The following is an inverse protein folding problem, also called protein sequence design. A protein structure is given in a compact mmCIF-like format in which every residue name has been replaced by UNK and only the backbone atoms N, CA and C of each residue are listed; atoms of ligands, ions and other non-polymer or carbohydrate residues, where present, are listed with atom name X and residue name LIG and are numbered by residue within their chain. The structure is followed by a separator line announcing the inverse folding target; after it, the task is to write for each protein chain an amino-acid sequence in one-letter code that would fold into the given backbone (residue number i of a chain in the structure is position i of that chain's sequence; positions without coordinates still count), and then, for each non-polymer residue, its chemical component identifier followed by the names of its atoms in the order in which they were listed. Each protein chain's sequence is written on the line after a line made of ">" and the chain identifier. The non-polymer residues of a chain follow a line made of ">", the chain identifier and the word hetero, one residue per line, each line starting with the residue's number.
data_IF_256951534259
#
_entry.id   IF_256951534259
#
_cell.length_a   1.000
_cell.length_b   1.000
_cell.length_c   1.000
_cell.angle_alpha   90.00
_cell.angle_beta   90.00
_cell.angle_gamma   90.00
#
_symmetry.space_group_name_H-M   'P 1'
#
loop_
_entity.id
_entity.type
_entity.pdbx_description
1 polymer ?
#
# COMPACT_ATOMS: atom_id res chain seq x y z
N UNK A 1 15.81 -33.04 31.22
CA UNK A 1 16.56 -31.64 30.74
C UNK A 1 15.90 -31.76 28.87
N UNK A 2 15.42 -30.84 28.57
CA UNK A 2 14.57 -30.37 27.35
C UNK A 2 15.22 -29.20 27.09
N UNK A 3 15.70 -29.39 25.49
CA UNK A 3 16.70 -28.31 25.03
C UNK A 3 15.97 -27.17 24.54
N UNK A 4 17.36 -26.39 24.74
CA UNK A 4 17.56 -25.17 24.62
C UNK A 4 17.36 -24.38 22.87
N UNK A 5 16.09 -24.60 22.46
CA UNK A 5 16.18 -23.88 21.24
C UNK A 5 17.05 -22.83 20.99
N UNK A 6 17.76 -22.97 20.20
CA UNK A 6 18.69 -22.13 19.55
C UNK A 6 18.19 -21.09 19.10
N UNK A 7 17.80 -19.78 19.62
CA UNK A 7 17.59 -18.10 18.98
C UNK A 7 18.67 -18.32 18.12
N UNK A 8 18.78 -18.29 16.91
CA UNK A 8 19.68 -18.08 15.46
C UNK A 8 20.10 -16.06 16.17
N UNK A 9 21.76 -16.37 16.37
CA UNK A 9 21.63 -14.58 16.75
C UNK A 9 22.15 -13.76 15.78
N UNK A 10 20.55 -13.18 15.52
CA UNK A 10 20.55 -12.22 14.08
C UNK A 10 21.78 -11.26 14.36
N UNK A 11 23.07 -11.27 13.69
CA UNK A 11 23.90 -9.84 13.55
C UNK A 11 23.74 -9.07 13.80
N UNK A 12 24.72 -8.18 14.36
CA UNK A 12 24.51 -6.07 15.15
C UNK A 12 24.00 -5.90 13.40
N UNK A 13 24.84 -6.05 12.54
CA UNK A 13 24.55 -5.51 11.28
C UNK A 13 23.00 -5.83 10.96
N UNK A 14 22.82 -7.08 10.58
CA UNK A 14 21.67 -7.52 10.36
C UNK A 14 20.59 -6.36 10.99
N UNK A 15 20.40 -6.98 12.07
CA UNK A 15 19.60 -6.24 13.02
C UNK A 15 19.13 -4.61 12.67
N UNK A 16 20.28 -3.85 12.77
CA UNK A 16 20.45 -2.39 12.26
C UNK A 16 19.62 -2.74 11.02
N UNK A 17 20.22 -3.02 10.13
CA UNK A 17 19.36 -3.01 8.68
C UNK A 17 18.16 -3.62 8.24
N UNK A 18 17.40 -4.83 9.36
CA UNK A 18 16.00 -4.81 9.34
C UNK A 18 15.19 -3.82 10.06
N UNK A 19 15.86 -3.40 11.05
CA UNK A 19 14.72 -2.06 12.18
C UNK A 19 15.06 -0.66 11.37
N UNK A 20 16.08 -0.79 10.31
CA UNK A 20 16.22 1.05 9.52
C UNK A 20 16.83 1.62 10.74
N UNK A 21 17.83 1.29 11.84
CA UNK A 21 18.37 2.26 12.81
C UNK A 21 18.87 3.23 12.41
N UNK A 22 19.50 3.30 11.26
CA UNK A 22 20.61 4.18 10.79
C UNK A 22 19.99 5.25 10.32
N UNK A 23 18.91 5.13 9.51
CA UNK A 23 17.83 5.84 9.29
C UNK A 23 17.62 7.01 10.00
N UNK A 24 17.28 6.08 11.26
CA UNK A 24 16.56 7.40 12.30
C UNK A 24 17.58 7.91 12.92
N UNK A 25 18.71 7.41 12.88
CA UNK A 25 19.89 8.40 13.75
C UNK A 25 20.18 9.61 13.49
N UNK A 26 20.52 9.20 12.07
CA UNK A 26 20.80 10.02 10.88
C UNK A 26 19.90 11.09 11.07
N UNK A 27 18.38 10.80 10.60
CA UNK A 27 17.51 12.06 10.89
C UNK A 27 17.22 12.51 12.28
N UNK A 28 17.64 11.96 13.22
CA UNK A 28 17.61 12.68 14.18
C UNK A 28 18.61 13.39 15.00
N UNK A 29 19.83 13.19 14.09
CA UNK A 29 21.02 13.81 14.25
C UNK A 29 20.80 15.26 13.66
N UNK A 30 20.15 14.71 11.95
CA UNK A 30 19.98 16.14 11.37
C UNK A 30 19.18 17.19 11.63
N UNK A 31 18.16 16.69 12.53
CA UNK A 31 17.21 17.86 12.80
C UNK A 31 17.53 18.13 14.42
N UNK A 32 18.64 17.66 14.88
CA UNK A 32 19.15 17.83 16.36
C UNK A 32 19.88 19.61 15.41
N UNK A 33 20.85 19.35 14.94
CA UNK A 33 22.01 20.19 14.35
C UNK A 33 21.12 21.36 13.90
N UNK A 34 19.85 21.40 12.90
CA UNK A 34 18.53 22.18 12.77
C UNK A 34 18.04 23.29 13.91
N UNK A 35 17.95 21.93 14.67
CA UNK A 35 17.27 22.77 16.08
C UNK A 35 18.19 23.61 16.93
N UNK A 36 19.19 23.16 16.86
CA UNK A 36 20.35 23.99 17.69
C UNK A 36 20.82 25.13 17.03
N UNK A 37 20.73 25.75 15.89
CA UNK A 37 21.65 26.34 15.07
C UNK A 37 19.67 27.70 15.56
N UNK A 38 18.72 27.35 15.55
CA UNK A 38 17.52 28.14 16.09
C UNK A 38 17.62 28.42 17.27
N UNK A 39 18.38 27.31 18.47
CA UNK A 39 17.70 26.98 19.52
C UNK A 39 19.12 27.03 20.69
N UNK A 40 20.12 27.38 20.92
CA UNK A 40 21.53 27.38 21.58
C UNK A 40 20.99 26.60 22.48
N UNK A 41 20.38 26.41 23.62
CA UNK A 41 19.84 25.71 24.64
C UNK A 41 19.51 24.52 24.73
N UNK A 42 18.97 23.92 23.64
CA UNK A 42 18.95 22.39 23.40
C UNK A 42 19.50 21.50 24.22
N UNK A 43 18.76 20.72 24.91
CA UNK A 43 19.24 19.58 25.61
C UNK A 43 19.40 18.54 24.83
N UNK A 44 20.19 17.87 24.43
CA UNK A 44 20.43 16.84 23.02
C UNK A 44 20.10 15.50 23.62
N UNK A 45 20.10 15.11 24.69
CA UNK A 45 19.71 13.80 25.80
C UNK A 45 17.90 13.67 25.43
N UNK A 46 17.52 15.37 26.08
CA UNK A 46 16.22 15.34 25.60
C UNK A 46 15.24 15.24 24.83
N UNK A 47 16.27 15.91 23.47
CA UNK A 47 15.89 16.25 22.17
C UNK A 47 15.79 15.01 21.49
N UNK A 48 16.49 13.74 21.96
CA UNK A 48 16.62 12.52 21.44
C UNK A 48 15.73 11.57 21.62
N UNK A 49 15.80 11.58 23.05
CA UNK A 49 14.62 10.82 23.90
C UNK A 49 13.07 11.32 23.17
N UNK A 50 12.65 12.43 22.75
CA UNK A 50 11.33 12.55 22.62
C UNK A 50 11.26 12.48 21.05
N UNK A 51 12.65 12.10 20.39
CA UNK A 51 12.48 11.79 18.60
C UNK A 51 12.13 10.29 18.88
N UNK A 52 12.73 9.72 19.56
CA UNK A 52 12.61 8.41 19.81
C UNK A 52 10.88 7.88 20.22
N UNK A 53 10.72 8.31 21.45
CA UNK A 53 9.66 8.52 21.72
C UNK A 53 8.40 8.72 20.48
N UNK A 54 9.09 9.57 19.68
CA UNK A 54 7.82 9.67 18.38
C UNK A 54 7.90 8.74 17.29
N UNK A 55 9.22 8.15 17.43
CA UNK A 55 8.84 6.95 16.72
C UNK A 55 8.73 5.32 17.11
N UNK A 56 8.41 5.79 18.44
CA UNK A 56 7.70 4.65 19.42
C UNK A 56 6.02 5.25 19.02
N UNK A 57 5.65 6.02 19.31
CA UNK A 57 4.11 6.36 19.17
C UNK A 57 3.63 6.42 17.75
N UNK A 58 4.75 6.41 16.26
CA UNK A 58 4.31 6.61 15.46
C UNK A 58 3.76 7.79 14.91
N UNK A 59 4.36 8.92 15.28
CA UNK A 59 3.95 10.55 15.37
C UNK A 59 5.08 11.17 14.43
N UNK A 60 6.11 10.43 14.14
CA UNK A 60 7.13 10.69 13.44
C UNK A 60 7.40 11.07 12.10
N UNK A 61 6.43 10.37 11.61
CA UNK A 61 5.72 11.13 10.13
C UNK A 61 5.44 12.40 10.04
N UNK A 62 4.58 12.51 10.89
CA UNK A 62 3.63 14.36 10.60
C UNK A 62 4.35 15.38 10.15
N UNK A 63 4.56 15.87 9.27
CA UNK A 63 4.74 17.32 8.65
C UNK A 63 6.39 16.66 8.12
N UNK A 64 6.45 15.66 7.65
CA UNK A 64 7.58 15.10 6.88
C UNK A 64 7.92 14.82 4.91
N UNK A 65 8.73 14.96 4.61
CA UNK A 65 8.83 14.96 3.29
C UNK A 65 7.78 13.25 2.74
N UNK A 66 7.88 13.39 1.57
CA UNK A 66 7.21 11.94 1.24
C UNK A 66 7.82 11.12 1.35
N UNK A 67 9.09 11.42 0.91
CA UNK A 67 10.63 10.26 0.52
C UNK A 67 10.96 9.45 1.45
N UNK A 68 11.16 10.63 3.45
CA UNK A 68 11.22 9.83 4.31
C UNK A 68 9.97 8.99 5.01
N UNK A 69 8.64 9.62 4.97
CA UNK A 69 7.10 8.82 5.39
C UNK A 69 7.60 7.07 4.20
N UNK A 70 7.81 7.40 2.98
CA UNK A 70 7.65 6.16 2.65
C UNK A 70 8.95 5.34 2.38
N UNK A 71 10.10 5.81 3.13
CA UNK A 71 11.46 5.13 2.94
C UNK A 71 11.33 3.81 3.84
N UNK A 72 10.37 3.28 5.21
CA UNK A 72 10.83 1.92 5.91
C UNK A 72 9.25 1.45 5.90
N UNK A 73 9.48 0.28 6.09
CA UNK A 73 8.05 -0.25 6.25
C UNK A 73 6.75 0.36 7.53
N UNK A 74 7.90 0.40 8.65
CA UNK A 74 7.22 0.94 9.69
C UNK A 74 6.42 2.65 9.66
N UNK A 75 7.84 3.26 8.63
CA UNK A 75 6.96 4.70 8.49
C UNK A 75 5.82 4.66 7.44
N UNK A 76 5.40 4.29 6.82
CA UNK A 76 4.74 3.86 5.72
C UNK A 76 3.22 3.41 6.54
N UNK A 77 3.64 2.17 7.93
CA UNK A 77 2.19 2.12 8.81
C UNK A 77 2.00 3.39 9.56
N UNK A 78 3.34 4.14 10.18
CA UNK A 78 2.72 5.07 10.98
C UNK A 78 2.09 5.95 10.24
N UNK A 79 2.45 6.41 9.38
CA UNK A 79 1.54 7.61 8.36
C UNK A 79 -0.07 7.41 8.23
N UNK A 80 -0.40 5.69 7.65
CA UNK A 80 -1.31 5.44 7.64
C UNK A 80 -2.30 5.56 8.86
N UNK A 81 -1.57 5.31 10.11
CA UNK A 81 -2.40 5.23 11.03
C UNK A 81 -2.59 7.12 11.27
N UNK A 82 -1.17 7.42 11.14
CA UNK A 82 -1.86 9.61 10.94
C UNK A 82 -2.87 10.30 10.67
N UNK A 83 -2.96 9.19 9.22
CA UNK A 83 -4.29 9.39 7.84
C UNK A 83 -5.33 9.46 8.56
N UNK A 84 -5.58 8.03 9.20
CA UNK A 84 -6.98 7.48 9.87
C UNK A 84 -7.07 8.65 11.19
N UNK A 85 -5.56 8.55 11.92
CA UNK A 85 -6.22 9.23 13.30
C UNK A 85 -7.34 10.71 12.88
N UNK A 86 -5.87 11.47 11.99
CA UNK A 86 -5.86 12.83 11.89
C UNK A 86 -7.41 13.24 11.45
N UNK A 87 -8.50 12.37 10.25
CA UNK A 87 -9.06 12.17 9.45
C UNK A 87 -10.15 11.76 9.96
N UNK A 88 -10.75 10.19 10.47
CA UNK A 88 -11.41 9.70 10.68
C UNK A 88 -12.76 10.61 11.00
N UNK A 89 -12.29 11.31 11.92
CA UNK A 89 -13.87 12.35 12.45
C UNK A 89 -14.51 13.16 11.48
N UNK A 90 -13.67 13.54 10.49
CA UNK A 90 -14.01 14.22 9.30
C UNK A 90 -14.99 13.14 8.23
N UNK A 91 -14.75 11.78 8.71
CA UNK A 91 -15.46 10.76 7.91
C UNK A 91 -17.17 10.64 8.77
N UNK A 92 -16.41 10.64 10.14
CA UNK A 92 -18.04 10.23 11.28
C UNK A 92 -18.94 11.18 10.98
N UNK A 93 -18.51 12.93 11.16
CA UNK A 93 -20.02 13.84 11.48
C UNK A 93 -20.42 14.05 9.96
N UNK A 94 -19.92 13.33 8.58
CA UNK A 94 -21.24 13.56 7.50
C UNK A 94 -20.46 12.99 6.33
N UNK A 95 -20.74 11.76 6.33
CA UNK A 95 -20.84 11.71 4.77
C UNK A 95 -19.98 11.92 3.53
N UNK A 96 -19.12 12.88 3.34
CA UNK A 96 -18.13 13.12 2.66
C UNK A 96 -17.79 12.19 1.81
N UNK A 97 -18.13 11.56 0.43
CA UNK A 97 -17.79 11.34 -0.17
C UNK A 97 -16.08 12.21 -1.02
N UNK A 98 -15.46 11.81 -0.72
CA UNK A 98 -13.89 12.69 -1.35
C UNK A 98 -13.55 12.54 -2.56
N UNK A 99 -13.50 13.77 -3.67
CA UNK A 99 -12.83 13.37 -4.84
C UNK A 99 -11.51 13.19 -4.58
N UNK A 100 -10.34 12.84 -5.49
CA UNK A 100 -8.86 12.36 -5.45
C UNK A 100 -7.89 13.82 -5.10
N UNK A 101 -9.02 15.04 -5.69
CA UNK A 101 -8.23 16.18 -5.17
C UNK A 101 -8.16 16.64 -3.76
N UNK A 102 -9.80 16.13 -3.05
CA UNK A 102 -9.55 16.50 -1.70
C UNK A 102 -8.50 15.69 -0.92
N UNK A 103 -8.59 14.35 -1.10
CA UNK A 103 -8.25 13.33 -0.61
C UNK A 103 -6.36 13.83 -0.66
N UNK A 104 -5.93 14.28 -1.72
CA UNK A 104 -4.72 14.72 -1.67
C UNK A 104 -4.29 15.75 -1.06
N UNK A 105 -5.44 16.83 -1.37
CA UNK A 105 -5.41 18.04 -0.06
C UNK A 105 -5.01 17.52 1.69
N UNK A 106 -6.17 16.49 2.12
CA UNK A 106 -5.78 15.76 3.34
C UNK A 106 -4.45 15.57 3.74
N UNK A 107 -3.89 14.66 2.64
CA UNK A 107 -2.33 14.26 3.01
C UNK A 107 -1.55 15.21 2.86
N UNK A 108 -1.68 15.99 2.09
CA UNK A 108 -0.68 17.70 1.93
C UNK A 108 -0.69 18.22 3.28
N UNK A 109 -1.88 18.14 4.00
CA UNK A 109 -1.93 18.60 5.41
C UNK A 109 -0.46 17.91 6.82
N UNK A 110 -0.47 16.48 6.22
CA UNK A 110 0.42 15.75 6.51
C UNK A 110 1.84 15.74 6.36
N UNK A 111 2.03 16.09 4.51
CA UNK A 111 3.46 15.33 4.31
C UNK A 111 2.88 16.79 2.71
N UNK A 112 3.37 18.06 2.72
CA UNK A 112 3.41 19.01 2.19
C UNK A 112 3.39 18.37 -0.03
N UNK A 113 4.89 17.49 0.00
CA UNK A 113 4.78 17.29 -1.22
C UNK A 113 4.32 16.02 -1.43
N UNK A 114 3.46 15.72 -0.70
CA UNK A 114 2.63 14.16 -0.99
C UNK A 114 2.19 14.13 -2.60
N UNK A 115 2.60 12.53 -3.43
CA UNK A 115 2.50 12.84 -4.36
C UNK A 115 0.98 12.83 -4.95
N UNK A 116 0.46 13.51 -5.67
CA UNK A 116 -1.08 13.28 -6.40
C UNK A 116 -0.96 11.77 -7.17
N UNK A 117 -0.04 11.56 -7.85
CA UNK A 117 0.08 10.06 -8.60
C UNK A 117 -0.51 8.71 -7.34
N UNK A 118 -0.06 8.86 -5.96
CA UNK A 118 -0.29 7.64 -5.19
C UNK A 118 -1.80 8.04 -5.25
N UNK A 119 -2.23 9.11 -4.98
CA UNK A 119 -3.70 9.40 -4.67
C UNK A 119 -4.57 8.63 -5.90
N UNK A 120 -4.51 9.14 -6.93
CA UNK A 120 -5.17 8.60 -8.58
C UNK A 120 -4.86 6.82 -8.65
N UNK A 121 -3.66 6.55 -8.00
CA UNK A 121 -3.42 5.10 -8.32
C UNK A 121 -3.63 4.44 -7.19
N UNK A 122 -4.42 4.82 -6.11
CA UNK A 122 -5.46 4.53 -5.29
C UNK A 122 -6.53 4.67 -6.01
N UNK A 123 -6.82 6.03 -6.24
CA UNK A 123 -8.48 5.95 -6.41
C UNK A 123 -9.56 5.00 -7.60
N UNK A 124 -8.14 4.87 -8.47
CA UNK A 124 -8.38 3.53 -9.57
C UNK A 124 -8.43 2.44 -8.80
N UNK A 125 -8.01 1.89 -7.75
CA UNK A 125 -8.33 0.42 -7.16
C UNK A 125 -10.09 0.98 -6.65
N UNK A 126 -10.29 1.78 -5.92
CA UNK A 126 -11.69 2.09 -5.30
C UNK A 126 -12.75 2.19 -6.71
N UNK A 127 -12.54 2.99 -7.61
CA UNK A 127 -13.41 3.72 -8.84
C UNK A 127 -13.29 2.89 -9.77
N UNK A 128 -12.56 2.09 -10.10
CA UNK A 128 -11.98 1.31 -11.31
C UNK A 128 -11.74 1.92 -12.43
N UNK A 129 -11.27 2.14 -13.26
CA UNK A 129 -10.49 2.28 -14.21
C UNK A 129 -11.29 3.78 -14.87
N UNK A 130 -12.82 3.43 -15.10
CA UNK A 130 -13.47 4.64 -15.79
C UNK A 130 -14.25 6.13 -15.24
N UNK A 131 -13.73 6.00 -13.49
CA UNK A 131 -14.54 6.71 -12.73
C UNK A 131 -13.80 7.77 -11.93
N UNK A 132 -12.84 7.83 -12.14
CA UNK A 132 -11.55 9.17 -11.62
C UNK A 132 -12.87 10.21 -11.09
N UNK A 133 -13.51 10.79 -11.52
CA UNK A 133 -14.46 11.94 -10.83
C UNK A 133 -15.26 11.71 -10.18
N UNK A 134 -15.52 10.25 -9.68
CA UNK A 134 -16.70 9.47 -8.77
C UNK A 134 -16.05 10.62 -7.35
N UNK A 135 -16.91 10.57 -6.48
CA UNK A 135 -16.23 10.41 -4.86
C UNK A 135 -16.22 9.17 -4.21
N UNK A 136 -15.42 9.38 -3.62
CA UNK A 136 -14.85 8.37 -2.49
C UNK A 136 -15.21 8.06 -1.23
N UNK A 137 -15.34 6.73 -0.50
CA UNK A 137 -15.58 7.09 0.82
C UNK A 137 -14.32 6.92 1.25
N UNK A 138 -14.24 7.43 2.63
CA UNK A 138 -12.76 7.10 3.29
C UNK A 138 -12.50 5.96 3.87
N UNK A 139 -13.38 4.96 3.95
CA UNK A 139 -12.72 3.51 4.49
C UNK A 139 -12.34 3.29 3.36
N UNK A 140 -12.77 3.30 2.12
CA UNK A 140 -12.82 2.70 0.85
C UNK A 140 -10.98 3.07 0.43
N UNK A 141 -11.09 4.72 0.52
CA UNK A 141 -9.83 5.10 -0.09
C UNK A 141 -9.03 4.48 1.21
N UNK A 142 -8.91 4.64 2.48
CA UNK A 142 -8.33 4.23 3.33
C UNK A 142 -7.13 2.64 3.23
N UNK A 143 -8.20 1.70 2.97
CA UNK A 143 -8.22 0.59 2.77
C UNK A 143 -7.14 0.36 1.59
N UNK A 144 -7.41 1.26 0.19
CA UNK A 144 -7.19 0.98 -0.80
C UNK A 144 -6.13 1.60 -0.65
N UNK A 145 -5.68 2.61 0.19
CA UNK A 145 -4.54 3.63 -0.23
C UNK A 145 -3.60 2.39 0.70
N UNK A 146 -3.81 2.02 1.89
CA UNK A 146 -2.90 1.15 2.67
C UNK A 146 -1.92 0.07 1.52
N UNK A 147 -3.01 -0.83 1.21
CA UNK A 147 -2.78 -1.11 -0.03
C UNK A 147 -1.51 -0.66 -1.31
N UNK A 148 -1.91 -0.18 -1.57
CA UNK A 148 -0.98 1.05 -2.96
C UNK A 148 0.06 1.61 -1.96
N UNK A 149 0.47 2.34 -0.85
CA UNK A 149 1.17 2.76 -0.48
C UNK A 149 2.10 1.60 0.61
N UNK A 150 1.73 1.44 1.35
CA UNK A 150 2.18 -0.23 2.32
C UNK A 150 3.26 -0.97 1.68
N UNK A 151 2.45 -1.93 0.82
CA UNK A 151 3.15 -2.90 -0.37
C UNK A 151 3.16 -2.06 -2.00
N UNK A 152 3.85 -0.79 -1.78
CA UNK A 152 4.38 -0.86 -2.73
C UNK A 152 5.14 -1.25 -3.71
N UNK A 153 5.81 -1.85 -3.89
CA UNK A 153 7.28 -2.67 -4.17
C UNK A 153 6.40 -4.28 -4.56
N UNK A 154 5.24 -4.67 -3.80
CA UNK A 154 4.80 -5.92 -4.39
C UNK A 154 3.40 -5.02 -5.34
N UNK A 155 2.34 -4.30 -5.67
CA UNK A 155 2.01 -3.55 -6.17
C UNK A 155 2.25 -3.14 -7.45
N UNK A 156 3.65 -3.07 -7.47
CA UNK A 156 4.71 -2.37 -9.19
C UNK A 156 4.71 -4.44 -9.66
N UNK A 157 5.28 -5.30 -8.21
CA UNK A 157 5.64 -6.65 -8.97
C UNK A 157 3.53 -7.25 -9.72
N UNK A 158 3.24 -7.02 -9.28
CA UNK A 158 1.71 -7.35 -9.16
C UNK A 158 1.55 -6.47 -10.94
N UNK A 159 2.15 -5.70 -11.15
CA UNK A 159 1.59 -4.65 -12.22
C UNK A 159 2.55 -5.41 -13.37
N UNK A 160 3.68 -5.57 -13.35
CA UNK A 160 4.55 -6.44 -13.97
C UNK A 160 4.36 -7.63 -14.53
N UNK A 161 3.75 -8.33 -13.67
CA UNK A 161 3.08 -9.58 -14.24
C UNK A 161 1.79 -9.70 -14.44
N UNK A 162 0.89 -8.81 -14.20
CA UNK A 162 -0.57 -8.82 -15.45
C UNK A 162 -0.07 -8.66 -16.47
N UNK A 163 0.85 -6.99 -16.51
CA UNK A 163 1.51 -7.01 -17.90
C UNK A 163 1.70 -7.82 -18.37
N UNK A 164 2.78 -8.61 -18.16
CA UNK A 164 3.15 -9.86 -18.98
C UNK A 164 2.35 -10.88 -19.27
N UNK A 165 1.60 -11.25 -18.43
CA UNK A 165 0.28 -12.23 -18.87
C UNK A 165 -0.73 -11.25 -19.98
N UNK A 166 -0.67 -10.21 -19.28
CA UNK A 166 -2.03 -9.92 -20.97
C UNK A 166 -1.35 -9.78 -21.84
N UNK A 167 -0.15 -8.82 -22.25
CA UNK A 167 0.62 -9.10 -23.42
C UNK A 167 0.60 -10.55 -24.30
N UNK A 168 0.72 -11.72 -23.42
CA UNK A 168 1.57 -12.91 -23.64
C UNK A 168 -0.09 -13.61 -24.61
N UNK A 169 -0.96 -13.11 -23.86
CA UNK A 169 -2.35 -13.27 -24.40
C UNK A 169 -2.58 -12.74 -25.95
N UNK A 170 -1.79 -11.41 -26.21
CA UNK A 170 -2.31 -10.69 -27.98
C UNK A 170 -1.27 -11.16 -28.52
N UNK A 171 -0.10 -12.08 -28.17
CA UNK A 171 1.08 -12.15 -29.13
C UNK A 171 0.51 -14.05 -29.63
N UNK A 172 -0.51 -14.59 -29.90
CA UNK A 172 -0.61 -15.50 -30.64
C UNK A 172 -1.78 -15.65 -31.56
N UNK A 173 -1.81 -15.20 -32.80
CA UNK A 173 -2.19 -15.55 -34.00
C UNK A 173 -1.82 -15.43 -35.30
N UNK A 174 -0.74 -16.40 -35.63
CA UNK A 174 -0.76 -15.85 -37.27
C UNK A 174 -1.02 -17.17 -38.21
N UNK A 175 -2.26 -17.05 -38.59
CA UNK A 175 -2.83 -17.61 -39.54
C UNK A 175 -1.61 -17.89 -41.12
N UNK A 176 -0.69 -18.83 -40.95
CA UNK A 176 -0.10 -19.07 -42.10
C UNK A 176 -1.61 -19.39 -43.57
N UNK A 177 -1.05 -18.40 -44.23
CA UNK A 177 -2.35 -18.44 -45.31
C UNK A 177 -2.29 -19.41 -46.20
N UNK A 178 -3.14 -20.25 -46.27
CA UNK A 178 -4.00 -21.01 -47.33
C UNK A 178 -5.31 -21.50 -47.42
N UNK A 179 -5.88 -20.25 -48.07
CA UNK A 179 -6.93 -20.28 -49.18
C UNK A 179 -8.58 -20.61 -47.98
N UNK A 180 -9.28 -19.60 -48.68
CA UNK A 180 -10.54 -20.06 -48.79
C UNK A 180 -11.54 -18.55 -48.68
N UNK A 181 -12.32 -18.55 -49.84
CA UNK A 181 -12.81 -17.45 -50.52
C UNK A 181 -13.87 -17.06 -49.90
N UNK A 182 -14.63 -16.01 -49.74
CA UNK A 182 -16.29 -15.65 -49.99
C UNK A 182 -16.79 -16.50 -48.62
N UNK A 183 -17.47 -14.86 -47.73
CA UNK A 183 -18.16 -14.59 -47.40
C UNK A 183 -18.80 -13.62 -46.61
N UNK A 184 -19.13 -12.51 -47.16
CA UNK A 184 -19.69 -11.26 -46.51
C UNK A 184 -21.02 -12.04 -45.57
N UNK A 185 -20.50 -11.55 -44.20
CA UNK A 185 -21.13 -11.87 -43.15
C UNK A 185 -21.31 -10.57 -42.41
N UNK A 186 -22.04 -9.23 -42.25
CA UNK A 186 -21.86 -8.57 -40.79
C UNK A 186 -22.38 -9.44 -39.75
N UNK A 187 -21.24 -9.03 -38.60
CA UNK A 187 -21.47 -10.13 -37.50
C UNK A 187 -21.59 -8.64 -36.31
N UNK A 188 -22.34 -7.65 -35.92
CA UNK A 188 -22.68 -7.17 -35.04
C UNK A 188 -22.27 -7.73 -33.81
N UNK A 189 -20.54 -7.52 -33.78
CA UNK A 189 -19.75 -8.41 -32.43
C UNK A 189 -19.97 -7.50 -31.21
N UNK A 190 -21.03 -7.86 -30.27
CA UNK A 190 -21.31 -7.48 -29.00
C UNK A 190 -20.58 -8.55 -28.00
N UNK A 191 -19.46 -8.93 -28.51
CA UNK A 191 -18.73 -9.96 -27.23
C UNK A 191 -17.76 -9.63 -26.63
N UNK A 192 -17.54 -8.58 -26.86
CA UNK A 192 -16.14 -8.35 -26.06
C UNK A 192 -16.25 -8.59 -24.49
N UNK A 193 -17.11 -8.34 -23.73
CA UNK A 193 -16.90 -7.99 -22.66
C UNK A 193 -17.08 -9.40 -21.66
N UNK A 194 -17.09 -10.39 -22.09
CA UNK A 194 -16.94 -11.53 -21.01
C UNK A 194 -15.29 -12.28 -21.05
N UNK A 195 -14.38 -11.20 -21.56
CA UNK A 195 -12.88 -11.91 -21.46
C UNK A 195 -11.98 -11.01 -20.60
N UNK A 196 -12.20 -10.17 -19.93
CA UNK A 196 -11.36 -9.12 -19.51
C UNK A 196 -10.89 -9.41 -18.39
N UNK A 197 -9.02 -9.17 -18.18
CA UNK A 197 -8.23 -9.88 -17.16
C UNK A 197 -7.53 -11.24 -17.48
N UNK A 198 -6.44 -11.29 -16.37
CA UNK A 198 -5.97 -12.58 -16.59
C UNK A 198 -6.27 -13.76 -16.07
N UNK A 199 -6.01 -15.05 -16.25
CA UNK A 199 -5.86 -16.09 -15.68
C UNK A 199 -5.22 -16.24 -14.24
N UNK A 200 -6.24 -16.47 -13.21
CA UNK A 200 -6.07 -16.15 -12.01
C UNK A 200 -4.12 -17.32 -11.40
N UNK A 201 -4.44 -18.68 -12.16
CA UNK A 201 -3.78 -19.61 -11.49
C UNK A 201 -2.14 -19.14 -11.97
N UNK A 202 -2.28 -18.86 -13.51
CA UNK A 202 -0.74 -18.68 -13.92
C UNK A 202 -0.53 -16.96 -13.89
N UNK A 203 -1.36 -16.22 -13.17
CA UNK A 203 -0.75 -15.04 -12.59
C UNK A 203 -0.15 -15.43 -10.83
N UNK A 204 -0.93 -15.98 -10.37
CA UNK A 204 -0.22 -16.13 -8.71
C UNK A 204 0.88 -17.08 -8.94
N UNK A 205 0.93 -18.18 -10.38
CA UNK A 205 2.20 -18.55 -10.07
C UNK A 205 3.80 -18.00 -10.59
N UNK A 206 2.81 -16.57 -11.29
CA UNK A 206 4.30 -15.94 -11.63
C UNK A 206 4.18 -14.46 -10.71
N UNK A 207 3.21 -14.34 -9.76
CA UNK A 207 3.75 -13.55 -8.55
C UNK A 207 4.36 -14.55 -7.62
N UNK A 208 4.40 -15.19 -7.31
CA UNK A 208 4.94 -15.77 -6.02
C UNK A 208 6.48 -16.32 -6.09
N UNK A 209 7.04 -16.22 -7.73
CA UNK A 209 8.25 -16.24 -7.77
C UNK A 209 8.86 -14.99 -7.89
N UNK A 210 7.89 -13.63 -7.83
CA UNK A 210 8.61 -12.70 -7.45
C UNK A 210 8.47 -12.10 -6.41
N UNK A 211 7.30 -12.50 -5.53
CA UNK A 211 7.44 -12.72 -3.86
C UNK A 211 8.66 -12.73 -3.65
N UNK A 212 9.19 -14.14 -3.61
CA UNK A 212 10.45 -14.98 -3.11
C UNK A 212 11.32 -13.97 -2.89
N UNK A 213 11.77 -12.64 -3.89
CA UNK A 213 12.27 -12.02 -3.56
C UNK A 213 12.02 -10.52 -3.14
N UNK A 214 11.06 -10.65 -2.80
CA UNK A 214 10.67 -9.15 -1.97
C UNK A 214 10.77 -9.11 -0.52
N UNK A 215 10.67 -10.51 -0.24
CA UNK A 215 10.15 -10.76 1.00
C UNK A 215 11.53 -10.48 1.84
N UNK A 216 12.93 -10.17 1.32
CA UNK A 216 13.78 -10.12 2.39
C UNK A 216 14.19 -8.74 2.53
N UNK A 217 13.49 -7.97 1.22
CA UNK A 217 13.66 -6.43 1.59
C UNK A 217 12.65 -5.11 1.55
N UNK A 218 11.26 -5.76 1.73
CA UNK A 218 10.04 -4.90 1.43
C UNK A 218 9.08 -5.79 1.76
N UNK A 219 7.82 -4.91 2.58
CA UNK A 219 6.63 -5.54 2.70
C UNK A 219 5.84 -6.04 1.69
N UNK A 220 5.42 -7.02 1.54
CA UNK A 220 4.81 -7.98 0.89
C UNK A 220 3.14 -9.01 1.63
N UNK A 221 2.40 -9.16 1.40
CA UNK A 221 1.33 -9.63 1.83
C UNK A 221 1.11 -11.52 1.99
N UNK A 222 1.01 -11.98 2.78
CA UNK A 222 1.14 -13.82 2.34
C UNK A 222 0.39 -13.93 1.20
N UNK A 223 1.59 -14.87 1.08
CA UNK A 223 0.85 -15.24 -0.75
C UNK A 223 -0.82 -16.69 -0.38
N UNK A 224 -0.75 -16.96 0.98
CA UNK A 224 -1.74 -17.61 1.40
C UNK A 224 -2.96 -16.79 1.41
N UNK A 225 -3.29 -15.55 1.11
CA UNK A 225 -4.11 -14.49 1.30
C UNK A 225 -4.62 -14.49 0.15
N UNK A 226 -3.29 -13.73 -0.90
CA UNK A 226 -3.63 -13.92 -2.20
C UNK A 226 -3.77 -14.51 -3.10
N UNK A 227 -3.39 -16.13 -2.65
CA UNK A 227 -4.15 -17.30 -3.14
C UNK A 227 -5.57 -17.09 -3.12
N UNK A 228 -6.02 -16.99 -1.67
CA UNK A 228 -7.63 -17.16 -1.02
C UNK A 228 -8.41 -16.64 -1.92
N UNK A 229 -7.63 -15.33 -2.56
CA UNK A 229 -8.73 -14.24 -3.08
C UNK A 229 -8.55 -14.64 -4.55
N UNK A 230 -7.46 -14.73 -5.05
CA UNK A 230 -7.15 -15.32 -6.45
C UNK A 230 -7.99 -16.36 -7.05
N UNK A 231 -8.34 -17.48 -6.06
CA UNK A 231 -9.14 -18.98 -6.30
C UNK A 231 -10.42 -18.75 -6.51
N UNK A 232 -10.66 -17.58 -6.25
CA UNK A 232 -12.50 -16.92 -5.38
C UNK A 232 -13.09 -16.98 -7.36
N UNK A 233 -12.06 -16.58 -8.31
CA UNK A 233 -12.51 -16.85 -9.96
C UNK A 233 -11.57 -17.21 -10.77
N UNK A 234 -12.12 -17.12 -11.88
CA UNK A 234 -10.87 -17.85 -12.98
C UNK A 234 -10.42 -16.67 -13.71
N UNK A 235 -10.32 -15.42 -13.95
CA UNK A 235 -10.09 -14.27 -14.26
C UNK A 235 -10.11 -12.95 -13.63
N UNK A 236 -9.00 -12.31 -13.68
CA UNK A 236 -9.14 -10.92 -12.71
C UNK A 236 -8.55 -9.59 -13.27
N UNK A 237 -8.69 -8.44 -12.77
CA UNK A 237 -7.92 -7.60 -13.48
C UNK A 237 -7.15 -6.96 -12.58
N UNK A 238 -5.93 -6.13 -12.81
CA UNK A 238 -4.88 -5.49 -12.04
C UNK A 238 -5.90 -4.62 -10.66
N UNK A 239 -6.84 -4.07 -10.79
CA UNK A 239 -7.36 -3.04 -10.31
C UNK A 239 -8.25 -3.74 -9.20
N UNK A 240 -8.57 -4.75 -10.20
CA UNK A 240 -9.91 -6.01 -9.63
C UNK A 240 -9.01 -6.88 -7.89
N UNK A 241 -7.41 -7.25 -8.84
CA UNK A 241 -7.06 -7.42 -7.65
C UNK A 241 -6.76 -6.83 -6.32
N UNK A 242 -6.24 -5.65 -6.89
CA UNK A 242 -6.04 -4.69 -5.67
C UNK A 242 -7.04 -4.61 -5.14
N UNK A 243 -8.57 -4.27 -5.29
CA UNK A 243 -9.65 -3.98 -4.73
C UNK A 243 -10.28 -5.22 -4.03
N UNK A 244 -9.89 -6.62 -4.76
CA UNK A 244 -10.47 -7.59 -3.63
C UNK A 244 -9.11 -7.73 -2.16
N UNK A 245 -7.77 -7.17 -2.20
CA UNK A 245 -6.72 -7.32 -1.44
C UNK A 245 -7.44 -6.16 -0.28
N UNK A 246 -7.74 -5.18 -0.66
CA UNK A 246 -8.15 -3.85 -0.01
C UNK A 246 -9.56 -4.06 1.44
N UNK A 247 -10.08 -4.91 0.51
CA UNK A 247 -11.80 -5.74 1.18
C UNK A 247 -11.31 -6.94 2.30
N UNK A 248 -10.00 -7.87 1.73
CA UNK A 248 -9.60 -8.46 2.60
C UNK A 248 -8.95 -8.69 3.88
N UNK A 249 -10.15 -8.58 5.18
CA UNK A 249 -9.56 -8.67 6.82
C UNK A 249 -8.02 -9.08 6.86
N UNK A 250 -7.68 -10.59 6.35
CA UNK A 250 -6.47 -11.27 6.79
C UNK A 250 -5.49 -10.10 6.43
N UNK A 251 -5.56 -9.90 5.48
CA UNK A 251 -4.67 -8.70 4.97
C UNK A 251 -4.32 -7.53 5.37
N UNK A 252 -5.36 -7.07 5.73
CA UNK A 252 -5.71 -5.82 6.79
C UNK A 252 -4.73 -5.51 8.08
N UNK A 253 -5.10 -7.07 8.46
CA UNK A 253 -4.77 -7.51 9.84
C UNK A 253 -3.45 -7.75 9.94
N UNK A 254 -2.59 -7.80 8.66
CA UNK A 254 -1.10 -8.10 8.94
C UNK A 254 -0.90 -7.05 8.57
N UNK A 255 -0.94 -5.95 8.58
CA UNK A 255 -0.25 -4.60 8.32
C UNK A 255 -0.51 -4.32 9.68
N UNK A 256 -2.00 -4.69 10.62
CA UNK A 256 -1.99 -4.30 11.77
C UNK A 256 -2.14 -2.91 12.00
N UNK A 257 -2.23 -1.97 11.40
CA UNK A 257 -2.39 -0.31 11.48
C UNK A 257 -4.28 0.11 11.75
N UNK A 258 -4.60 -0.34 11.22
CA UNK A 258 -6.03 -0.12 10.74
C UNK A 258 -6.90 -0.34 12.30
N UNK A 259 -7.68 -0.40 12.52
CA UNK A 259 -8.74 -0.96 13.18
C UNK A 259 -10.06 -1.95 11.72
N UNK A 260 -10.45 -3.13 12.31
CA UNK A 260 -11.13 -3.69 11.36
C UNK A 260 -12.71 -2.75 10.72
N UNK A 261 -12.88 -2.85 9.64
CA UNK A 261 -13.92 -2.34 8.77
C UNK A 261 -15.02 -1.39 9.67
N UNK A 262 -15.35 -2.04 10.98
CA UNK A 262 -16.89 -2.11 11.41
C UNK A 262 -16.12 -0.56 12.70
N UNK A 263 -15.54 -0.82 12.67
CA UNK A 263 -14.69 0.44 13.74
C UNK A 263 -14.16 1.14 13.34
N UNK A 264 -13.76 1.33 12.21
CA UNK A 264 -12.83 2.64 11.90
C UNK A 264 -13.33 3.84 11.90
N UNK A 265 -14.67 4.30 12.31
CA UNK A 265 -15.25 5.24 12.34
C UNK A 265 -15.13 6.12 13.77
N UNK A 266 -15.27 4.43 14.63
CA UNK A 266 -15.58 4.17 16.31
C UNK A 266 -13.82 4.89 16.82
N UNK A 267 -14.47 5.62 17.83
CA UNK A 267 -13.37 5.97 19.21
C UNK A 267 -13.38 7.61 19.70
N UNK A 268 -12.64 7.52 20.85
CA UNK A 268 -12.68 9.08 21.40
C UNK A 268 -10.79 9.46 21.26
N UNK A 269 -10.70 10.78 20.52
CA UNK A 269 -9.23 11.36 20.82
C UNK A 269 -8.18 10.88 21.87
N UNK A 270 -8.85 10.37 22.91
CA UNK A 270 -8.01 10.27 24.02
C UNK A 270 -7.11 9.20 24.22
N UNK A 271 -7.12 8.23 22.95
CA UNK A 271 -6.58 7.03 22.96
C UNK A 271 -5.65 6.81 22.19
N UNK A 272 -5.10 7.88 21.07
CA UNK A 272 -4.40 8.02 19.92
C UNK A 272 -2.59 9.23 20.36
N UNK A 273 -3.01 9.25 21.06
CA UNK A 273 -1.60 9.60 21.57
C UNK A 273 -1.44 9.57 22.72
N UNK A 274 -1.90 8.16 23.54
CA UNK A 274 -1.30 7.49 24.52
C UNK A 274 -0.86 5.96 24.14
N UNK A 275 -0.81 5.42 22.86
CA UNK A 275 -0.53 4.13 22.70
C UNK A 275 0.40 4.37 21.55
#
# INVERSE_FOLDING_TARGET
>A
IMAKAEVDAISPSEYLDKHHILLYIEDAITQLLEYKDENSKVIHSKFLADYFRSIHKGTHTLFREFEYIRATAHNRACFIKCVWSCFRHIASHGAELLSVKEYHSLLCLLSHDFPMDMVQRTARVVLMDDALDCLMSFPDFLYAFQIQFYYEEFVNSCKEAYDHLSTGLNTVFVPSSENWQSSKTSIHDDSGRGNEGVNCQAFYDTLAKSCLKLHSTSPCPSLQHVHSELSKTPRITFYGLLMALSKNDDVNTEIGVLPGRDCLLEGSDAEIIMT
#
